data_IF_641756189858
#
_entry.id   IF_641756189858
#
_cell.length_a   1.000
_cell.length_b   1.000
_cell.length_c   1.000
_cell.angle_alpha   90.00
_cell.angle_beta   90.00
_cell.angle_gamma   90.00
#
_symmetry.space_group_name_H-M   'P 1'
#
loop_
_entity.id
_entity.type
_entity.pdbx_description
1 polymer ?
#
# COMPACT_ATOMS: atom_id res chain seq x y z
N UNK A 1 12.48 8.46 6.03
CA UNK A 1 11.69 7.58 6.82
C UNK A 1 11.22 6.68 5.48
N UNK A 2 10.71 5.14 6.07
CA UNK A 2 9.92 4.37 4.83
C UNK A 2 8.47 4.37 5.11
N UNK A 3 8.13 4.71 3.87
CA UNK A 3 6.53 4.88 3.57
C UNK A 3 6.02 3.74 2.58
N UNK A 4 5.33 2.61 3.51
CA UNK A 4 5.07 1.79 2.21
C UNK A 4 3.38 1.95 2.11
N UNK A 5 2.81 2.35 1.20
CA UNK A 5 1.88 2.51 0.67
C UNK A 5 0.64 1.10 0.40
N UNK A 6 -0.40 1.24 1.17
CA UNK A 6 -1.67 0.19 0.97
C UNK A 6 -1.81 0.55 -0.59
N UNK A 7 -2.65 -0.38 -1.29
CA UNK A 7 -3.29 -0.38 -2.52
C UNK A 7 -3.79 0.88 -2.69
N UNK A 8 -4.87 1.25 -2.24
CA UNK A 8 -5.82 2.59 -2.42
C UNK A 8 -5.19 3.61 -2.25
N UNK A 9 -4.06 3.70 -1.37
CA UNK A 9 -3.14 4.95 -1.43
C UNK A 9 -2.25 4.98 -2.49
N UNK A 10 -1.86 4.10 -3.06
CA UNK A 10 -1.27 3.71 -4.14
C UNK A 10 -1.63 4.70 -5.64
N UNK A 11 -2.96 3.76 -5.33
CA UNK A 11 -3.98 4.27 -6.43
C UNK A 11 -3.95 5.96 -6.66
N UNK A 12 -4.73 6.31 -5.58
CA UNK A 12 -4.70 7.73 -5.11
C UNK A 12 -3.18 8.64 -5.19
N UNK A 13 -1.85 7.90 -4.84
CA UNK A 13 -1.18 8.87 -5.14
C UNK A 13 -0.67 9.04 -7.10
N UNK A 14 -0.93 7.92 -7.73
CA UNK A 14 -0.77 8.21 -9.19
C UNK A 14 -1.84 8.73 -9.95
N UNK A 15 -3.33 8.58 -9.59
CA UNK A 15 -4.39 8.81 -10.63
C UNK A 15 -4.76 10.27 -10.01
N UNK A 16 -5.13 10.16 -8.39
CA UNK A 16 -5.84 11.15 -7.95
C UNK A 16 -5.38 11.89 -6.87
N UNK A 17 -4.07 11.91 -6.79
CA UNK A 17 -3.19 13.20 -6.00
C UNK A 17 -4.18 13.81 -5.03
N UNK A 18 -5.13 14.68 -5.53
CA UNK A 18 -6.18 15.34 -4.44
C UNK A 18 -6.64 15.02 -3.66
N UNK A 19 -7.08 13.73 -3.98
CA UNK A 19 -7.32 12.70 -2.37
C UNK A 19 -6.64 12.72 -1.26
N UNK A 20 -5.54 13.16 -1.55
CA UNK A 20 -4.42 12.96 -0.08
C UNK A 20 -4.29 14.07 0.15
N UNK A 21 -4.17 14.18 1.49
CA UNK A 21 -3.77 15.55 2.42
C UNK A 21 -2.44 16.34 1.59
N UNK A 22 -2.57 17.58 1.98
CA UNK A 22 -1.33 18.47 1.74
C UNK A 22 -0.41 17.29 2.67
N UNK A 23 -0.55 17.46 3.50
CA UNK A 23 0.64 16.86 4.30
C UNK A 23 0.80 15.62 3.98
N UNK A 24 0.50 14.20 3.47
CA UNK A 24 0.55 13.32 3.30
C UNK A 24 1.33 13.53 2.03
N UNK A 25 0.56 14.34 0.53
CA UNK A 25 1.90 14.32 -0.41
C UNK A 25 2.83 15.49 -0.17
N UNK A 26 3.08 15.78 1.11
CA UNK A 26 4.57 16.34 0.91
C UNK A 26 5.30 15.24 1.57
N UNK A 27 4.75 14.32 2.57
CA UNK A 27 5.52 13.13 2.96
C UNK A 27 6.27 12.13 1.58
N UNK A 28 5.05 12.10 1.11
CA UNK A 28 5.95 11.54 -0.49
C UNK A 28 6.36 12.05 -2.06
N UNK A 29 6.54 13.36 -1.63
CA UNK A 29 7.53 13.89 -2.26
C UNK A 29 8.58 14.50 -1.56
N UNK A 30 8.60 14.42 -0.49
CA UNK A 30 10.20 14.48 0.37
C UNK A 30 11.33 13.52 0.03
N UNK A 31 11.65 13.74 -0.52
CA UNK A 31 13.28 12.77 -0.98
C UNK A 31 14.20 12.49 0.18
N UNK A 32 13.87 12.85 1.69
CA UNK A 32 14.27 12.23 2.70
C UNK A 32 13.85 10.73 3.10
N UNK A 33 12.38 10.81 2.37
CA UNK A 33 11.62 9.42 2.31
C UNK A 33 11.47 8.32 1.71
N UNK A 34 11.88 7.08 1.87
CA UNK A 34 11.54 6.09 0.80
C UNK A 34 10.72 5.55 0.56
N UNK A 35 9.52 5.71 -0.47
CA UNK A 35 8.39 5.45 -0.47
C UNK A 35 8.12 4.53 -1.29
N UNK A 36 7.60 3.46 -0.77
CA UNK A 36 7.63 1.59 -1.11
C UNK A 36 6.09 1.25 -1.66
N UNK A 37 5.95 0.35 -2.86
CA UNK A 37 4.82 -0.40 -3.05
C UNK A 37 5.14 -1.54 -3.16
N UNK A 38 4.12 -2.52 -2.64
CA UNK A 38 4.21 -3.64 -2.52
C UNK A 38 3.95 -4.72 -4.21
N UNK A 39 5.04 -5.53 -4.51
CA UNK A 39 4.32 -6.22 -5.66
C UNK A 39 2.82 -6.94 -5.30
N UNK A 40 2.47 -7.18 -4.18
CA UNK A 40 1.53 -7.50 -3.63
C UNK A 40 0.00 -6.20 -4.31
N UNK A 41 0.12 -5.46 -3.91
CA UNK A 41 -0.54 -4.54 -4.38
C UNK A 41 -0.77 -4.38 -5.58
N UNK A 42 0.15 -4.59 -6.81
CA UNK A 42 0.03 -5.03 -8.20
C UNK A 42 -1.06 -6.21 -8.42
N UNK A 43 -0.53 -6.68 -8.08
CA UNK A 43 -1.94 -8.64 -7.66
C UNK A 43 -2.74 -8.22 -7.37
N UNK A 44 -2.94 -7.44 -6.40
CA UNK A 44 -4.60 -7.23 -6.01
C UNK A 44 -5.39 -6.30 -7.02
N UNK A 45 -4.84 -5.25 -8.04
CA UNK A 45 -4.66 -4.70 -8.88
C UNK A 45 -5.65 -5.61 -10.30
N UNK A 46 -4.25 -6.92 -10.29
CA UNK A 46 -4.47 -7.31 -11.68
C UNK A 46 -5.98 -8.45 -11.41
N UNK A 47 -5.96 -8.85 -9.64
CA UNK A 47 -7.22 -9.88 -9.51
C UNK A 47 -8.63 -8.91 -10.03
N UNK A 48 -8.52 -7.79 -9.46
CA UNK A 48 -9.52 -6.89 -9.71
C UNK A 48 -9.95 -6.44 -11.26
N UNK A 49 -8.54 -5.82 -11.74
CA UNK A 49 -8.93 -5.67 -13.68
C UNK A 49 -9.84 -7.55 -13.78
N UNK A 50 -9.30 -8.29 -14.05
CA UNK A 50 -9.86 -9.41 -14.12
C UNK A 50 -10.74 -10.19 -13.99
N UNK A 51 -12.13 -9.24 -12.87
CA UNK A 51 -13.14 -9.73 -12.34
C UNK A 51 -13.57 -8.58 -13.31
N UNK A 52 -13.39 -7.59 -14.24
CA UNK A 52 -14.01 -6.71 -14.98
C UNK A 52 -14.97 -6.03 -14.29
N UNK A 53 -14.90 -5.40 -12.86
CA UNK A 53 -15.53 -4.54 -11.75
C UNK A 53 -15.56 -3.03 -12.76
N UNK A 54 -16.87 -2.37 -13.43
CA UNK A 54 -17.41 -1.69 -13.85
C UNK A 54 -16.56 -0.12 -13.37
N UNK A 55 -16.50 -0.49 -11.74
CA UNK A 55 -15.80 0.74 -11.37
C UNK A 55 -14.69 1.10 -11.52
N UNK A 56 -13.85 -0.09 -11.14
CA UNK A 56 -12.55 -0.56 -10.94
C UNK A 56 -11.41 -0.15 -12.31
N UNK A 57 -11.06 0.88 -12.31
CA UNK A 57 -10.42 1.95 -13.54
C UNK A 57 -8.92 1.87 -13.28
N UNK A 58 -8.09 1.11 -12.07
CA UNK A 58 -6.75 0.32 -12.17
C UNK A 58 -6.54 -0.20 -12.99
N UNK A 59 -5.11 -0.26 -13.77
CA UNK A 59 -4.56 -1.50 -14.44
C UNK A 59 -3.58 -1.33 -14.03
N UNK A 60 -2.99 -3.06 -13.96
CA UNK A 60 -1.64 -3.52 -12.92
C UNK A 60 -0.55 -2.88 -13.67
N UNK A 61 -0.36 -3.08 -15.33
CA UNK A 61 1.05 -2.50 -15.58
C UNK A 61 0.95 -0.90 -15.83
N UNK A 62 0.23 -0.39 -15.53
CA UNK A 62 0.39 1.33 -16.24
C UNK A 62 0.46 1.73 -14.00
N UNK A 63 -0.16 0.94 -13.11
CA UNK A 63 0.08 1.17 -12.77
C UNK A 63 1.56 0.87 -11.42
N UNK A 64 2.47 -0.18 -11.84
CA UNK A 64 3.76 -0.54 -11.93
C UNK A 64 4.83 0.22 -12.53
N UNK A 65 3.83 0.75 -13.74
CA UNK A 65 4.71 1.79 -14.44
C UNK A 65 4.98 3.07 -13.97
N UNK A 66 3.83 3.47 -13.56
CA UNK A 66 3.45 5.32 -13.24
C UNK A 66 4.27 4.99 -11.66
N UNK A 67 4.12 3.92 -10.60
CA UNK A 67 4.83 4.12 -9.72
C UNK A 67 6.22 4.01 -9.74
N UNK A 68 6.92 3.65 -10.05
CA UNK A 68 8.62 3.75 -11.03
C UNK A 68 8.63 4.73 -11.49
N UNK A 69 8.22 5.68 -11.92
CA UNK A 69 7.86 6.93 -13.10
C UNK A 69 7.92 7.99 -11.82
N UNK A 70 7.22 7.56 -10.74
CA UNK A 70 7.40 8.70 -9.55
C UNK A 70 7.75 8.61 -8.78
N UNK A 71 9.24 7.56 -8.51
CA UNK A 71 10.33 7.54 -7.61
C UNK A 71 10.13 6.80 -6.55
N UNK A 72 9.35 5.60 -6.91
CA UNK A 72 8.79 4.99 -5.92
C UNK A 72 9.20 3.49 -6.09
N UNK A 73 9.51 2.96 -4.55
CA UNK A 73 10.29 1.68 -4.93
C UNK A 73 9.40 -0.30 -4.61
N UNK A 74 9.65 -0.57 -5.26
CA UNK A 74 9.03 -1.58 -5.15
C UNK A 74 9.65 -2.67 -4.28
N UNK A 75 8.23 -3.00 -3.55
CA UNK A 75 8.71 -4.11 -2.33
C UNK A 75 8.41 -5.19 -2.53
N UNK A 76 9.23 -6.38 -2.71
CA UNK A 76 8.63 -7.88 -3.45
C UNK A 76 8.12 -8.67 -2.07
N UNK A 77 7.21 -9.43 -2.61
CA UNK A 77 6.70 -10.27 -1.54
C UNK A 77 7.53 -11.20 -1.07
N UNK A 78 8.43 -11.55 0.02
CA UNK A 78 9.58 -12.65 0.21
C UNK A 78 8.54 -13.91 1.28
N UNK A 79 8.83 -14.54 1.48
CA UNK A 79 8.54 -16.05 2.33
C UNK A 79 8.66 -15.51 3.56
N UNK A 80 9.46 -14.48 4.50
CA UNK A 80 9.60 -13.94 5.59
C UNK A 80 8.10 -13.42 6.01
N UNK A 81 7.63 -12.40 4.83
CA UNK A 81 6.54 -11.62 5.13
C UNK A 81 5.20 -12.51 5.50
N UNK A 82 5.48 -13.35 4.27
CA UNK A 82 4.33 -14.26 4.10
C UNK A 82 4.11 -14.60 5.78
N UNK A 83 5.18 -15.34 6.03
CA UNK A 83 5.33 -16.30 7.59
C UNK A 83 4.86 -15.15 8.52
N UNK A 84 5.18 -13.59 8.14
CA UNK A 84 5.08 -12.53 9.53
C UNK A 84 3.27 -12.44 9.39
N UNK A 85 2.68 -12.71 8.81
CA UNK A 85 1.30 -12.81 8.94
C UNK A 85 0.41 -13.36 10.22
N UNK A 86 1.28 -14.93 9.77
CA UNK A 86 0.54 -15.37 11.16
C UNK A 86 0.51 -15.20 12.38
N UNK A 87 1.37 -13.89 12.86
CA UNK A 87 1.39 -13.31 14.06
C UNK A 87 0.38 -12.32 14.60
N UNK A 88 -0.41 -11.70 13.39
CA UNK A 88 -0.66 -10.41 13.71
C UNK A 88 -2.40 -11.30 13.83
N UNK A 89 -3.10 -10.26 14.94
CA UNK A 89 -4.37 -10.41 15.04
C UNK A 89 -5.55 -11.05 14.29
N UNK A 90 -6.32 -11.36 14.19
CA UNK A 90 -7.41 -11.72 13.33
C UNK A 90 -8.67 -10.84 13.06
N UNK A 91 -8.01 -9.60 13.19
CA UNK A 91 -9.19 -8.59 13.12
C UNK A 91 -9.87 -8.06 12.02
N UNK A 92 -8.59 -8.25 10.90
CA UNK A 92 -9.44 -7.87 9.27
C UNK A 92 -9.06 -9.27 8.56
N UNK A 93 -9.82 -9.03 7.83
CA UNK A 93 -9.91 -10.40 7.01
C UNK A 93 -9.39 -10.27 6.13
N UNK A 94 -8.96 -9.12 5.41
CA UNK A 94 -8.78 -9.14 4.04
C UNK A 94 -7.35 -9.26 3.66
N UNK A 95 -6.35 -10.40 3.15
CA UNK A 95 -5.49 -10.74 2.97
C UNK A 95 -4.21 -10.01 2.46
N UNK A 96 -4.72 -8.95 1.60
CA UNK A 96 -3.48 -8.64 0.82
C UNK A 96 -3.30 -7.20 2.04
N UNK A 97 -4.14 -6.61 2.85
CA UNK A 97 -3.77 -5.43 3.76
C UNK A 97 -2.80 -6.26 4.82
N UNK A 98 -3.99 -7.69 5.31
CA UNK A 98 -2.76 -8.34 6.54
C UNK A 98 -1.33 -8.66 5.95
N UNK A 99 -0.86 -8.45 4.62
CA UNK A 99 0.08 -9.03 3.78
C UNK A 99 1.09 -7.47 4.00
N UNK A 100 0.77 -7.07 3.61
CA UNK A 100 0.93 -5.46 3.63
C UNK A 100 1.40 -4.90 4.97
N UNK A 101 0.34 -5.25 6.01
CA UNK A 101 1.08 -5.30 7.17
C UNK A 101 1.92 -5.62 7.80
N UNK A 102 2.45 -7.05 7.32
CA UNK A 102 3.25 -7.66 7.82
C UNK A 102 4.68 -7.10 7.27
N UNK A 103 4.38 -6.65 5.88
CA UNK A 103 5.55 -6.16 5.05
C UNK A 103 6.21 -4.69 5.93
N UNK A 104 5.06 -4.61 5.95
CA UNK A 104 6.06 -2.74 6.95
C UNK A 104 6.33 -3.09 8.48
N UNK A 105 5.92 -4.59 9.05
CA UNK A 105 6.30 -4.81 10.17
C UNK A 105 7.99 -5.27 9.77
N UNK A 106 8.11 -6.09 8.67
CA UNK A 106 9.43 -6.62 8.57
C UNK A 106 10.59 -5.98 7.81
N UNK A 107 9.71 -4.83 7.27
CA UNK A 107 10.92 -4.42 6.42
C UNK A 107 12.02 -3.52 7.28
N UNK A 108 11.78 -2.47 8.22
CA UNK A 108 10.14 -1.59 8.63
C UNK A 108 10.10 -0.95 7.70
N UNK A 109 8.93 -0.30 7.91
CA UNK A 109 8.30 0.76 7.29
C UNK A 109 6.74 1.26 8.21
N UNK A 110 6.68 2.23 7.87
CA UNK A 110 5.07 2.82 7.94
C UNK A 110 4.07 2.74 6.95
N UNK A 111 2.98 1.94 7.26
CA UNK A 111 1.81 1.42 6.55
C UNK A 111 1.18 2.79 6.40
N UNK A 112 0.94 3.69 5.61
CA UNK A 112 0.07 4.64 4.92
C UNK A 112 -1.29 4.04 4.20
N UNK A 113 -2.10 3.78 4.97
CA UNK A 113 -3.70 3.31 4.55
C UNK A 113 -4.95 4.43 4.87
N UNK A 114 -5.53 4.07 3.94
CA UNK A 114 -6.85 4.79 4.15
C UNK A 114 -7.88 3.84 4.38
N UNK A 115 -7.37 2.61 4.91
CA UNK A 115 -8.41 1.88 5.37
C UNK A 115 -8.93 1.46 6.89
N UNK A 116 -10.08 2.37 7.33
CA UNK A 116 -10.03 2.59 9.20
C UNK A 116 -10.01 1.15 9.58
N UNK A 117 -10.16 -0.02 9.17
CA UNK A 117 -9.90 -1.25 10.06
C UNK A 117 -8.94 -1.69 10.22
N UNK A 118 -7.73 -1.41 9.36
CA UNK A 118 -6.09 -1.29 9.73
C UNK A 118 -5.49 -0.27 11.06
N UNK A 119 -6.47 0.74 11.20
CA UNK A 119 -6.06 1.98 12.17
C UNK A 119 -6.01 1.08 13.93
N UNK A 120 -7.09 -0.09 13.59
CA UNK A 120 -7.12 -0.86 15.13
C UNK A 120 -5.73 -1.81 15.17
N UNK A 121 -4.99 -2.34 14.30
CA UNK A 121 -3.87 -2.79 14.68
C UNK A 121 -2.83 -2.62 15.29
N UNK A 122 -2.24 -3.07 16.15
CA UNK A 122 -1.05 -2.62 16.65
C UNK A 122 0.25 -2.55 15.91
N UNK A 123 1.20 -1.94 15.74
CA UNK A 123 2.20 -2.42 14.84
C UNK A 123 2.32 -0.43 13.86
N UNK A 124 2.98 -0.08 12.95
CA UNK A 124 3.72 0.84 12.28
C UNK A 124 2.46 0.99 11.02
N UNK A 125 1.79 1.55 11.35
CA UNK A 125 -0.14 1.93 10.62
C UNK A 125 -0.25 3.31 10.81
N UNK A 126 -0.12 4.06 9.63
CA UNK A 126 -0.34 5.44 9.45
C UNK A 126 -1.86 5.83 8.84
N UNK A 127 -2.54 5.94 9.45
CA UNK A 127 -4.06 6.12 8.75
C UNK A 127 -4.22 7.51 8.30
N UNK A 128 -4.48 7.57 7.52
CA UNK A 128 -4.51 8.80 6.44
C UNK A 128 -5.76 9.55 6.45
N UNK A 129 -6.60 8.71 6.99
CA UNK A 129 -8.06 9.42 6.85
C UNK A 129 -8.58 9.20 5.60
N UNK A 130 -9.98 9.96 5.16
CA UNK A 130 -10.18 10.24 3.96
C UNK A 130 -9.80 11.40 2.99
#
# INVERSE_FOLDING_TARGET
MRILLDTQVLIWALDSPQRLSARVREDLADPSNDVLFSSASIWEIAIKSGQSRKNFKARPALTWQGALEAGFEELPVRSADAVAVLDLPLQHRDPFDRLLLAQAIVCPAWLYTADLQLKAYPGPVHYIGT
#
